data_IF_148630144916
#
_entry.id   IF_148630144916
#
_cell.length_a   1.000
_cell.length_b   1.000
_cell.length_c   1.000
_cell.angle_alpha   90.00
_cell.angle_beta   90.00
_cell.angle_gamma   90.00
#
_symmetry.space_group_name_H-M   'P 1'
#
loop_
_entity.id
_entity.type
_entity.pdbx_description
1 polymer ?
#
# COMPACT_ATOMS: atom_id res chain seq x y z
N UNK A 1 25.10 -4.09 29.25
CA UNK A 1 24.39 -4.94 29.38
C UNK A 1 23.31 -5.30 30.03
N UNK A 2 21.94 -4.59 29.06
CA UNK A 2 20.99 -4.34 29.31
C UNK A 2 19.77 -4.63 29.22
N UNK A 3 19.16 -6.46 29.91
CA UNK A 3 17.76 -6.24 29.95
C UNK A 3 16.87 -6.33 28.48
N UNK A 4 17.60 -7.25 27.69
CA UNK A 4 17.04 -7.74 26.36
C UNK A 4 15.47 -8.46 26.59
N UNK A 5 15.55 -8.80 27.80
CA UNK A 5 14.69 -9.84 28.22
C UNK A 5 13.54 -8.77 28.61
N UNK A 6 13.49 -7.56 29.02
CA UNK A 6 12.54 -6.81 29.43
C UNK A 6 11.61 -5.99 28.39
N UNK A 7 12.32 -5.65 27.15
CA UNK A 7 11.58 -5.33 26.42
C UNK A 7 10.37 -5.80 25.63
N UNK A 8 10.86 -7.40 25.37
CA UNK A 8 9.57 -8.13 24.76
C UNK A 8 8.50 -8.77 25.50
N UNK A 9 9.13 -8.99 26.94
CA UNK A 9 8.30 -9.25 27.86
C UNK A 9 7.31 -8.27 28.49
N UNK A 10 7.79 -7.36 28.70
CA UNK A 10 6.72 -5.88 28.73
C UNK A 10 5.36 -5.61 28.09
N UNK A 11 5.99 -5.70 26.44
CA UNK A 11 5.82 -5.39 25.40
C UNK A 11 4.62 -6.53 25.16
N UNK A 12 5.02 -8.05 25.18
CA UNK A 12 4.17 -9.04 24.87
C UNK A 12 2.74 -8.86 26.06
N UNK A 13 3.09 -8.64 27.59
CA UNK A 13 2.61 -8.79 28.59
C UNK A 13 1.11 -7.65 28.09
N UNK A 14 1.43 -6.39 27.66
CA UNK A 14 0.54 -5.25 27.37
C UNK A 14 -0.67 -5.59 26.26
N UNK A 15 0.77 -6.48 24.93
CA UNK A 15 -0.53 -6.59 23.49
C UNK A 15 -1.69 -7.68 24.45
N UNK A 16 -0.99 -8.65 25.13
CA UNK A 16 -2.01 -9.70 25.50
C UNK A 16 -3.21 -9.18 26.13
N UNK A 17 -3.36 -7.76 26.34
CA UNK A 17 -4.30 -7.26 27.23
C UNK A 17 -5.12 -5.91 26.23
N UNK A 18 -4.05 -5.93 25.16
CA UNK A 18 -4.39 -4.34 24.28
C UNK A 18 -4.41 -4.70 22.73
N UNK A 19 -4.05 -5.68 22.29
CA UNK A 19 -4.16 -6.61 21.33
C UNK A 19 -5.63 -5.86 20.70
N UNK A 20 -5.00 -4.89 18.98
CA UNK A 20 -6.18 -4.61 18.14
C UNK A 20 -7.30 -6.15 17.84
N UNK A 21 -7.95 -5.77 17.33
CA UNK A 21 -9.08 -6.66 16.94
C UNK A 21 -9.08 -6.22 15.55
N UNK A 22 -9.10 -7.21 14.55
CA UNK A 22 -8.39 -7.18 13.01
C UNK A 22 -8.74 -8.50 12.57
N UNK A 23 -9.60 -8.67 11.55
CA UNK A 23 -10.13 -9.91 11.17
C UNK A 23 -9.50 -10.83 10.51
N UNK A 24 -7.55 -9.94 9.89
CA UNK A 24 -6.72 -10.99 9.54
C UNK A 24 -6.17 -11.40 11.08
N UNK A 25 -6.53 -10.86 12.19
CA UNK A 25 -5.36 -11.59 13.04
C UNK A 25 -5.95 -12.62 13.87
N UNK A 26 -5.16 -13.63 14.55
CA UNK A 26 -5.85 -14.28 15.81
C UNK A 26 -5.56 -13.12 17.26
N UNK A 27 -6.19 -13.80 18.44
CA UNK A 27 -6.26 -12.74 19.37
C UNK A 27 -5.03 -13.32 19.97
N UNK A 28 -3.96 -13.15 20.90
CA UNK A 28 -2.66 -13.38 21.83
C UNK A 28 -3.74 -14.33 22.80
N UNK A 29 -2.33 -15.34 22.60
CA UNK A 29 -3.02 -16.22 23.69
C UNK A 29 -4.83 -18.11 22.99
N UNK A 30 -4.44 -17.53 21.96
CA UNK A 30 -5.67 -18.17 21.38
C UNK A 30 -4.70 -19.56 20.49
N UNK A 31 -5.70 -20.40 21.17
CA UNK A 31 -5.58 -21.70 20.74
C UNK A 31 -5.41 -22.01 18.69
N UNK A 32 -5.98 -20.96 18.01
CA UNK A 32 -5.93 -20.74 16.76
C UNK A 32 -4.92 -20.38 15.89
N UNK A 33 -4.74 -21.16 15.11
CA UNK A 33 -3.50 -20.50 13.92
C UNK A 33 -3.69 -19.34 13.00
N UNK A 34 -3.05 -19.04 12.97
CA UNK A 34 -3.23 -17.57 12.17
C UNK A 34 -3.14 -18.22 10.32
N UNK A 35 -4.05 -17.98 9.47
CA UNK A 35 -3.82 -18.54 8.40
C UNK A 35 -3.29 -17.20 7.14
N UNK A 36 -2.35 -18.04 7.06
CA UNK A 36 -0.94 -17.68 5.83
C UNK A 36 -1.82 -16.51 4.88
N UNK A 37 -2.87 -16.89 4.28
CA UNK A 37 -3.60 -15.98 3.02
C UNK A 37 -4.29 -15.13 3.87
N UNK A 38 -4.72 -14.85 5.00
CA UNK A 38 -5.24 -14.06 5.40
C UNK A 38 -4.03 -12.95 5.83
N UNK A 39 -2.92 -13.25 6.43
CA UNK A 39 -1.93 -12.28 6.76
C UNK A 39 -1.29 -12.18 5.61
N UNK A 40 -0.33 -12.75 4.78
CA UNK A 40 -0.20 -12.23 3.29
C UNK A 40 -1.42 -11.15 2.19
N UNK A 41 -2.97 -10.95 2.60
CA UNK A 41 -3.48 -10.53 1.66
C UNK A 41 -3.68 -8.92 2.51
N UNK A 42 -3.49 -9.11 3.53
CA UNK A 42 -3.96 -8.24 4.74
C UNK A 42 -2.75 -7.29 3.94
N UNK A 43 -1.41 -7.76 4.38
CA UNK A 43 0.05 -7.04 4.35
C UNK A 43 0.35 -6.32 3.22
N UNK A 44 -0.48 -7.04 1.83
CA UNK A 44 -0.08 -6.08 0.61
C UNK A 44 -1.34 -4.72 0.18
N UNK A 45 -2.36 -5.15 0.78
CA UNK A 45 -3.62 -4.32 1.29
C UNK A 45 -3.34 -2.52 2.11
N UNK A 46 -2.49 -3.17 3.08
CA UNK A 46 -2.32 -2.32 4.43
C UNK A 46 -0.70 -1.51 3.57
N UNK A 47 0.07 -1.94 2.19
CA UNK A 47 0.71 -0.64 2.22
C UNK A 47 0.17 0.05 1.50
N UNK A 48 0.70 1.48 2.25
CA UNK A 48 0.23 2.87 1.90
C UNK A 48 -1.04 2.48 2.12
N UNK A 49 -1.82 2.10 2.86
CA UNK A 49 -3.08 2.04 3.13
C UNK A 49 -3.51 1.87 4.55
N UNK A 50 -4.35 2.78 5.26
CA UNK A 50 -5.00 2.68 6.88
C UNK A 50 -5.96 1.57 6.93
N UNK A 51 -5.40 1.09 7.96
CA UNK A 51 -6.33 0.10 8.33
C UNK A 51 -7.73 -0.19 8.20
N UNK A 52 -8.55 0.95 8.51
CA UNK A 52 -9.93 1.59 8.70
C UNK A 52 -10.31 1.25 7.24
N UNK A 53 -9.56 1.64 6.20
CA UNK A 53 -9.50 1.31 4.81
C UNK A 53 -9.54 -0.44 4.69
N UNK A 54 -8.66 -0.61 4.47
CA UNK A 54 -7.82 -2.18 4.26
C UNK A 54 -9.56 -3.06 5.33
N UNK A 55 -9.95 -2.92 6.37
CA UNK A 55 -10.85 -3.95 6.77
C UNK A 55 -12.42 -4.10 6.23
N UNK A 56 -12.51 -2.88 5.34
CA UNK A 56 -14.29 -2.94 4.60
C UNK A 56 -13.48 -3.98 2.99
N UNK A 57 -12.24 -3.32 2.40
CA UNK A 57 -11.86 -4.01 1.67
C UNK A 57 -11.52 -5.88 1.86
N UNK A 58 -10.52 -5.84 2.86
CA UNK A 58 -10.40 -7.15 3.05
C UNK A 58 -11.86 -8.09 2.94
N UNK A 59 -12.62 -7.89 4.43
CA UNK A 59 -14.40 -8.69 4.20
C UNK A 59 -14.56 -8.79 2.67
N UNK A 60 -14.77 -7.92 2.35
CA UNK A 60 -15.43 -7.52 0.36
C UNK A 60 -14.56 -8.89 -0.23
N UNK A 61 -12.78 -8.83 -0.22
CA UNK A 61 -12.17 -10.17 -1.05
C UNK A 61 -12.48 -11.20 -0.52
N UNK A 62 -12.87 -11.44 0.89
CA UNK A 62 -12.68 -12.57 1.28
C UNK A 62 -14.20 -13.62 1.31
N UNK A 63 -15.05 -12.23 1.44
CA UNK A 63 -16.35 -12.94 0.51
C UNK A 63 -16.29 -13.42 -1.12
N UNK A 64 -15.55 -12.86 -2.00
CA UNK A 64 -15.59 -13.44 -3.24
C UNK A 64 -14.20 -14.48 -3.24
N UNK A 65 -13.42 -14.60 -2.61
CA UNK A 65 -12.56 -15.20 -2.86
C UNK A 65 -11.85 -16.00 -1.36
N UNK A 66 -12.33 -17.02 -0.55
CA UNK A 66 -12.33 -17.19 0.53
C UNK A 66 -11.13 -17.86 0.65
N UNK A 67 -10.29 -18.35 0.13
CA UNK A 67 -9.02 -19.08 -0.53
C UNK A 67 -8.02 -18.58 -1.63
N UNK A 68 -6.86 -19.47 -1.63
CA UNK A 68 -6.04 -18.55 -2.18
C UNK A 68 -6.28 -19.19 -3.70
N UNK A 69 -7.11 -20.71 -4.02
CA UNK A 69 -7.32 -21.49 -5.01
C UNK A 69 -8.50 -20.27 -5.78
N UNK A 70 -9.64 -19.61 -5.20
CA UNK A 70 -10.74 -18.75 -5.46
C UNK A 70 -10.11 -17.49 -6.22
N UNK A 71 -9.16 -16.98 -5.45
CA UNK A 71 -8.24 -15.55 -5.74
C UNK A 71 -7.44 -16.07 -7.25
N UNK A 72 -6.96 -16.80 -7.43
CA UNK A 72 -5.81 -17.40 -8.56
C UNK A 72 -7.14 -17.85 -9.48
N UNK A 73 -7.80 -18.45 -9.25
CA UNK A 73 -8.87 -18.61 -10.35
C UNK A 73 -9.71 -17.38 -11.08
N UNK A 74 -9.44 -16.11 -10.23
CA UNK A 74 -10.25 -15.07 -10.50
C UNK A 74 -10.13 -14.54 -12.02
N UNK A 75 -11.08 -13.73 -12.24
CA UNK A 75 -11.18 -13.10 -13.55
C UNK A 75 -10.33 -11.49 -13.00
N UNK A 76 -9.25 -11.12 -13.97
CA UNK A 76 -8.08 -10.02 -13.73
C UNK A 76 -9.21 -8.71 -13.27
N UNK A 77 -10.22 -8.57 -14.26
CA UNK A 77 -10.74 -7.68 -14.13
C UNK A 77 -11.52 -7.51 -12.77
N UNK A 78 -12.65 -8.46 -12.66
CA UNK A 78 -13.17 -8.45 -11.04
C UNK A 78 -12.45 -7.85 -9.95
N UNK A 79 -10.87 -8.84 -9.80
CA UNK A 79 -9.83 -8.27 -9.08
C UNK A 79 -9.63 -6.84 -8.88
N UNK A 80 -9.19 -6.18 -10.16
CA UNK A 80 -9.57 -4.64 -10.34
C UNK A 80 -10.07 -4.07 -9.88
N UNK A 81 -11.73 -4.23 -10.58
CA UNK A 81 -12.89 -3.75 -10.05
C UNK A 81 -12.95 -3.50 -8.45
N UNK A 82 -12.79 -4.86 -7.53
CA UNK A 82 -13.07 -5.09 -6.44
C UNK A 82 -11.97 -4.14 -5.20
N UNK A 83 -10.87 -4.10 -5.84
CA UNK A 83 -9.62 -2.97 -5.78
C UNK A 83 -9.92 -1.86 -5.81
N UNK A 84 -10.51 -1.39 -6.58
CA UNK A 84 -11.05 0.10 -6.77
C UNK A 84 -11.13 0.94 -5.69
N UNK A 85 -10.17 2.01 -5.65
CA UNK A 85 -10.13 3.06 -4.39
C UNK A 85 -9.36 2.57 -3.24
N UNK A 86 -8.30 1.92 -3.20
CA UNK A 86 -7.49 1.36 -2.18
C UNK A 86 -6.19 1.88 -3.12
N UNK A 87 -6.40 2.29 -4.38
CA UNK A 87 -4.79 3.32 -5.14
C UNK A 87 -3.80 1.79 -5.37
N UNK A 88 -2.48 2.71 -5.96
CA UNK A 88 -1.18 1.39 -6.06
C UNK A 88 -1.82 0.14 -6.97
N UNK A 89 -2.65 0.35 -8.53
CA UNK A 89 -3.20 -1.18 -8.70
C UNK A 89 -2.09 -2.20 -9.05
N UNK A 90 -0.73 -1.54 -9.15
CA UNK A 90 0.51 -2.77 -8.94
C UNK A 90 -0.06 -3.65 -8.32
N UNK A 91 -0.25 -3.28 -6.66
CA UNK A 91 -0.29 -4.46 -5.88
C UNK A 91 -1.53 -5.38 -5.99
N UNK A 92 -2.62 -5.05 -6.69
CA UNK A 92 -3.51 -5.49 -7.18
C UNK A 92 -3.07 -6.64 -7.89
N UNK A 93 -2.30 -6.44 -9.45
CA UNK A 93 -1.90 -7.18 -10.15
C UNK A 93 -0.73 -7.61 -9.86
N UNK A 94 -0.02 -7.58 -8.75
CA UNK A 94 0.78 -8.72 -8.18
C UNK A 94 0.55 -9.27 -7.06
N UNK A 95 -0.59 -9.55 -6.68
CA UNK A 95 -1.68 -10.30 -5.83
C UNK A 95 -1.79 -10.95 -6.33
N UNK A 96 -2.80 -11.21 -7.78
CA UNK A 96 -3.30 -12.11 -8.74
C UNK A 96 -2.12 -13.05 -8.70
N UNK A 97 -1.29 -12.16 -9.37
CA UNK A 97 -0.01 -13.00 -10.35
C UNK A 97 0.33 -14.01 -8.84
N UNK A 98 0.96 -13.54 -7.90
CA UNK A 98 1.19 -13.89 -6.68
C UNK A 98 0.56 -14.75 -6.28
N UNK A 99 -1.09 -15.12 -6.39
CA UNK A 99 -1.74 -16.25 -5.94
C UNK A 99 -2.09 -17.39 -6.99
N UNK A 100 -1.38 -16.69 -8.61
CA UNK A 100 -1.43 -18.04 -9.39
C UNK A 100 -0.62 -18.61 -9.29
N UNK A 101 1.00 -17.82 -8.80
CA UNK A 101 2.36 -18.78 -8.72
C UNK A 101 2.16 -19.08 -7.17
N UNK A 102 1.91 -19.10 -6.30
CA UNK A 102 1.62 -20.00 -5.07
C UNK A 102 0.44 -21.23 -5.37
N UNK A 103 -0.24 -20.92 -6.23
CA UNK A 103 -1.47 -22.12 -6.67
C UNK A 103 -0.36 -23.54 -7.39
N UNK A 104 0.09 -22.45 -8.16
CA UNK A 104 1.22 -23.32 -9.79
C UNK A 104 2.16 -24.11 -8.97
N UNK A 105 2.98 -23.18 -8.36
CA UNK A 105 4.59 -23.95 -8.02
C UNK A 105 4.14 -24.36 -6.07
N UNK A 106 3.44 -24.10 -5.57
CA UNK A 106 3.28 -24.80 -4.29
C UNK A 106 2.19 -25.35 -3.41
N UNK A 107 1.32 -25.50 -4.43
CA UNK A 107 -0.17 -26.54 -4.08
C UNK A 107 -0.98 -25.15 -3.62
N UNK A 108 -0.94 -23.86 -3.26
CA UNK A 108 -1.94 -23.55 -2.86
C UNK A 108 -0.99 -22.81 -1.37
N UNK A 109 0.09 -23.64 -0.98
CA UNK A 109 0.92 -23.60 0.60
C UNK A 109 2.10 -22.54 0.26
N UNK A 110 2.24 -21.07 0.85
CA UNK A 110 2.87 -20.32 1.04
C UNK A 110 4.20 -20.87 1.82
N UNK A 111 5.37 -21.07 0.93
CA UNK A 111 6.88 -21.06 1.68
C UNK A 111 6.62 -20.49 2.45
N UNK A 112 7.30 -21.66 3.83
CA UNK A 112 8.06 -21.35 4.90
C UNK A 112 9.80 -20.96 4.93
N UNK A 113 10.01 -20.08 3.71
CA UNK A 113 11.84 -20.06 3.61
C UNK A 113 11.44 -18.59 3.08
N UNK A 114 12.22 -17.86 3.61
CA UNK A 114 12.53 -16.56 3.42
C UNK A 114 12.87 -16.39 1.95
N UNK A 115 13.87 -16.86 1.46
CA UNK A 115 14.46 -16.65 -0.49
C UNK A 115 13.20 -17.59 -1.46
N UNK A 116 12.86 -18.23 -0.73
CA UNK A 116 11.22 -18.32 -1.48
C UNK A 116 10.42 -17.18 -1.54
N UNK A 117 10.05 -16.87 -0.43
CA UNK A 117 8.58 -16.33 -0.28
C UNK A 117 8.98 -14.93 -1.24
N UNK A 118 10.68 -14.33 -0.97
CA UNK A 118 10.93 -13.21 -1.60
C UNK A 118 11.23 -13.34 -3.16
N UNK A 119 10.83 -14.35 -4.06
CA UNK A 119 10.62 -14.14 -5.20
C UNK A 119 9.52 -14.16 -5.84
N UNK A 120 8.39 -13.96 -4.60
CA UNK A 120 6.87 -14.29 -5.77
C UNK A 120 6.43 -12.43 -5.10
N UNK A 121 6.26 -12.89 -6.56
CA UNK A 121 4.86 -10.85 -7.02
C UNK A 121 4.78 -10.34 -5.94
N UNK A 122 5.08 -8.98 -5.96
CA UNK A 122 4.71 -7.88 -4.57
C UNK A 122 5.16 -8.70 -3.26
N UNK A 123 6.03 -9.79 -2.98
CA UNK A 123 6.57 -9.91 -1.54
C UNK A 123 7.78 -9.13 -1.23
N UNK A 124 8.05 -8.20 -0.46
CA UNK A 124 9.16 -8.10 -0.48
C UNK A 124 9.44 -8.17 1.28
N UNK A 125 10.97 -7.90 1.59
CA UNK A 125 11.36 -8.11 2.79
C UNK A 125 10.59 -7.57 3.97
N UNK A 126 9.67 -6.62 4.37
CA UNK A 126 9.22 -6.36 5.26
C UNK A 126 7.68 -7.62 4.96
N UNK A 127 7.04 -7.90 3.83
CA UNK A 127 6.14 -8.67 3.52
C UNK A 127 6.39 -10.11 4.29
N UNK A 128 7.62 -10.65 3.48
CA UNK A 128 8.14 -11.89 3.88
C UNK A 128 8.60 -11.93 4.89
N UNK A 129 8.88 -11.45 6.35
CA UNK A 129 9.23 -11.41 7.47
C UNK A 129 7.94 -11.25 8.35
N UNK A 130 6.49 -10.72 7.61
CA UNK A 130 5.38 -10.77 8.77
C UNK A 130 4.85 -11.87 8.48
N UNK A 131 4.58 -12.44 7.48
CA UNK A 131 4.30 -13.83 6.93
C UNK A 131 4.82 -14.77 7.92
N UNK A 132 6.21 -14.95 7.54
CA UNK A 132 7.24 -15.76 8.12
C UNK A 132 6.89 -16.18 9.70
N UNK A 133 7.11 -14.60 10.32
CA UNK A 133 6.37 -14.88 11.53
C UNK A 133 5.18 -14.64 12.28
N UNK A 134 4.41 -13.93 11.54
CA UNK A 134 2.94 -14.12 12.10
C UNK A 134 2.15 -15.32 11.67
N UNK A 135 2.64 -16.15 10.51
CA UNK A 135 1.80 -17.23 10.28
C UNK A 135 2.98 -18.26 10.38
N UNK A 136 3.81 -18.43 10.75
CA UNK A 136 5.16 -19.59 10.75
C UNK A 136 5.49 -19.87 11.87
N UNK A 137 5.00 -18.25 12.66
CA UNK A 137 6.31 -18.26 14.45
C UNK A 137 7.92 -18.73 14.07
N UNK A 138 8.09 -17.87 12.57
CA UNK A 138 9.76 -18.06 12.07
C UNK A 138 10.31 -16.66 13.00
N UNK A 139 11.68 -16.50 13.41
CA UNK A 139 11.97 -15.74 14.18
C UNK A 139 12.95 -14.27 13.08
N UNK A 140 11.43 -13.84 12.66
CA UNK A 140 12.04 -12.53 11.73
C UNK A 140 11.37 -11.50 12.49
N UNK A 141 12.15 -9.97 12.38
CA UNK A 141 11.57 -9.27 12.85
C UNK A 141 11.00 -8.36 11.68
N UNK A 142 10.01 -7.74 11.54
CA UNK A 142 9.28 -6.81 10.90
C UNK A 142 10.17 -5.16 11.26
N UNK A 143 10.16 -4.35 9.80
CA UNK A 143 10.51 -2.98 10.07
C UNK A 143 9.56 -1.96 9.07
N UNK A 144 8.47 -1.78 9.69
CA UNK A 144 7.45 -0.78 8.92
C UNK A 144 7.30 0.54 9.85
N UNK A 145 6.76 2.25 9.31
CA UNK A 145 6.91 2.56 9.64
C UNK A 145 6.32 2.67 11.22
N UNK A 146 6.00 1.89 11.76
CA UNK A 146 5.78 2.53 13.23
C UNK A 146 6.83 1.89 14.21
N UNK A 147 7.62 0.58 13.62
CA UNK A 147 8.77 -0.34 14.41
C UNK A 147 9.85 0.61 14.21
N UNK A 148 9.93 1.90 13.26
CA UNK A 148 11.37 2.31 12.86
C UNK A 148 11.09 3.49 13.97
N UNK A 149 9.68 3.74 14.41
CA UNK A 149 9.56 4.89 15.24
C UNK A 149 10.01 4.17 16.42
N UNK A 150 9.24 3.72 16.89
CA UNK A 150 9.13 2.53 18.46
C UNK A 150 10.75 2.53 18.45
N UNK A 151 11.34 1.40 17.99
CA UNK A 151 13.08 1.40 17.84
C UNK A 151 13.80 3.22 17.92
N UNK A 152 13.82 3.60 17.15
CA UNK A 152 14.40 4.89 17.05
C UNK A 152 14.83 5.86 18.48
N UNK A 153 12.78 5.69 18.80
CA UNK A 153 12.70 6.11 20.48
C UNK A 153 13.45 5.21 21.44
N UNK A 154 13.09 4.22 21.21
CA UNK A 154 13.84 3.38 22.74
C UNK A 154 15.38 3.53 22.25
N UNK A 155 16.07 3.57 21.89
CA UNK A 155 17.37 3.73 21.76
C UNK A 155 18.21 4.39 21.69
N UNK A 156 17.14 6.17 21.54
CA UNK A 156 17.33 7.10 20.95
C UNK A 156 18.51 7.11 19.74
N UNK A 157 17.65 6.91 18.90
CA UNK A 157 18.81 6.48 17.32
C UNK A 157 18.53 8.04 16.23
N UNK A 158 19.21 8.69 16.22
CA UNK A 158 19.58 10.26 15.82
C UNK A 158 20.00 10.15 14.19
N UNK A 159 20.12 9.43 14.06
CA UNK A 159 20.52 9.10 12.50
C UNK A 159 19.19 9.13 12.01
N UNK A 160 19.03 9.66 10.62
CA UNK A 160 17.86 10.04 10.03
C UNK A 160 17.91 8.95 9.24
N UNK A 161 16.47 8.63 8.80
CA UNK A 161 15.88 7.69 8.05
C UNK A 161 16.23 8.24 6.11
N UNK A 162 16.37 7.30 5.64
CA UNK A 162 16.47 5.92 5.61
C UNK A 162 17.61 5.01 5.74
N UNK A 163 19.16 6.38 6.23
CA UNK A 163 19.82 6.02 6.43
C UNK A 163 20.40 5.02 7.09
N UNK A 164 19.52 5.13 8.88
CA UNK A 164 19.20 4.01 9.70
C UNK A 164 18.55 3.15 9.95
N UNK A 165 17.78 2.51 8.79
CA UNK A 165 17.14 1.33 8.69
C UNK A 165 18.06 0.21 8.97
N UNK A 166 19.28 -0.18 7.93
CA UNK A 166 19.37 -1.33 8.31
C UNK A 166 19.58 -1.61 10.10
N UNK A 167 20.19 -0.29 10.65
CA UNK A 167 20.76 -0.50 12.08
C UNK A 167 18.90 -0.86 13.10
N UNK A 168 18.42 -0.15 12.31
CA UNK A 168 16.96 -0.02 13.50
C UNK A 168 16.66 -1.78 13.07
N UNK A 169 17.03 -2.40 11.64
CA UNK A 169 16.20 -3.61 11.81
C UNK A 169 17.09 -4.45 12.49
N UNK A 170 18.19 -4.45 12.54
CA UNK A 170 18.87 -5.36 13.96
C UNK A 170 18.72 -5.12 14.85
N UNK A 171 18.54 -4.22 15.31
CA UNK A 171 17.59 -3.72 16.77
C UNK A 171 16.05 -4.53 17.06
N UNK A 172 15.26 -4.46 15.69
CA UNK A 172 13.81 -4.71 16.06
C UNK A 172 14.23 -6.47 16.43
N UNK A 173 15.02 -7.24 15.15
CA UNK A 173 15.47 -8.65 15.64
C UNK A 173 16.60 -8.78 16.89
N UNK A 174 17.06 -8.06 16.78
CA UNK A 174 17.71 -8.32 18.92
C UNK A 174 16.58 -8.41 19.93
N UNK A 175 15.60 -7.48 19.93
CA UNK A 175 14.65 -7.65 20.62
C UNK A 175 13.50 -8.62 20.18
N UNK A 176 13.57 -9.23 19.46
CA UNK A 176 12.37 -10.12 19.11
C UNK A 176 12.23 -11.34 19.88
N UNK A 177 11.04 -11.61 20.24
CA UNK A 177 10.47 -13.21 21.31
C UNK A 177 10.86 -14.30 20.79
N UNK A 178 11.85 -14.99 20.87
CA UNK A 178 11.73 -16.09 19.97
C UNK A 178 11.12 -17.28 20.15
N UNK A 179 9.77 -16.84 21.15
CA UNK A 179 8.69 -18.04 21.56
C UNK A 179 7.49 -17.49 20.99
N UNK A 180 7.12 -15.72 20.53
CA UNK A 180 5.83 -15.49 20.05
C UNK A 180 6.62 -14.63 19.16
N UNK A 181 7.19 -14.65 17.83
CA UNK A 181 7.22 -13.44 17.30
C UNK A 181 6.45 -12.79 16.43
N UNK A 182 5.32 -13.48 16.16
CA UNK A 182 4.22 -12.59 15.42
C UNK A 182 3.70 -12.25 16.50
N UNK A 183 3.54 -12.53 17.51
CA UNK A 183 2.51 -11.60 18.70
C UNK A 183 3.54 -10.16 18.95
N UNK A 184 4.98 -10.14 19.04
CA UNK A 184 5.28 -9.84 18.99
C UNK A 184 5.75 -8.10 17.79
N UNK A 185 6.01 -8.92 16.36
CA UNK A 185 5.60 -8.13 15.79
C UNK A 185 4.35 -7.10 15.53
N UNK A 186 3.40 -8.13 16.24
CA UNK A 186 2.17 -6.78 16.08
C UNK A 186 1.79 -6.62 17.22
N UNK A 187 2.44 -6.55 18.25
CA UNK A 187 2.84 -5.86 19.83
C UNK A 187 3.19 -4.31 19.46
N UNK A 188 4.36 -4.75 18.33
CA UNK A 188 5.45 -3.15 18.28
C UNK A 188 4.57 -2.52 17.40
N UNK A 189 3.94 -3.25 16.02
CA UNK A 189 3.28 -2.10 15.51
C UNK A 189 2.00 -1.17 16.28
N UNK A 190 1.41 -2.07 17.41
CA UNK A 190 0.13 -1.81 17.81
C UNK A 190 0.50 -0.84 18.67
N UNK A 191 1.76 -0.87 19.44
CA UNK A 191 2.66 0.01 20.15
C UNK A 191 2.65 1.19 19.43
N UNK A 192 3.06 1.35 18.29
CA UNK A 192 3.11 2.46 17.60
C UNK A 192 2.31 2.91 16.99
N UNK A 193 0.97 2.26 17.04
CA UNK A 193 0.17 2.60 16.20
C UNK A 193 -0.76 3.50 17.23
N UNK A 194 -1.12 2.91 18.25
CA UNK A 194 -2.01 3.76 19.56
C UNK A 194 -1.39 4.60 21.11
N UNK A 195 -0.02 4.04 20.93
CA UNK A 195 0.55 4.23 22.16
C UNK A 195 1.65 5.78 21.73
N UNK A 196 2.48 5.18 21.05
CA UNK A 196 3.81 5.80 20.78
C UNK A 196 3.83 6.83 18.87
N UNK A 197 2.70 7.11 18.85
CA UNK A 197 2.26 8.14 17.72
C UNK A 197 3.49 9.03 17.36
N UNK A 198 3.11 9.46 15.96
CA UNK A 198 4.43 10.32 15.52
C UNK A 198 4.32 11.57 16.14
N UNK A 199 2.82 12.04 17.13
CA UNK A 199 3.02 13.66 17.77
C UNK A 199 1.99 13.18 19.13
N UNK A 200 2.44 13.96 20.17
CA UNK A 200 1.70 13.63 21.17
C UNK A 200 1.91 12.47 22.24
N UNK A 201 3.04 11.53 21.55
CA UNK A 201 2.72 10.05 22.22
C UNK A 201 2.35 10.10 23.65
N UNK A 202 1.79 8.62 24.09
CA UNK A 202 1.08 8.61 25.26
C UNK A 202 2.39 8.11 26.35
N UNK A 203 3.30 8.62 26.40
CA UNK A 203 4.49 7.77 27.32
C UNK A 203 4.41 7.02 28.35
N UNK A 204 3.42 7.72 29.18
CA UNK A 204 3.00 7.52 30.56
C UNK A 204 2.25 6.14 30.37
N UNK A 205 1.19 5.78 29.83
CA UNK A 205 1.02 4.78 29.38
C UNK A 205 1.74 3.64 28.59
N UNK A 206 2.87 3.67 27.84
CA UNK A 206 3.81 3.18 27.47
C UNK A 206 3.87 1.50 28.19
N UNK A 207 4.38 0.31 27.73
CA UNK A 207 4.72 -0.30 28.27
C UNK A 207 6.23 -0.66 28.64
N UNK A 208 6.70 0.10 27.82
CA UNK A 208 8.66 -0.14 27.66
C UNK A 208 9.23 1.18 28.02
N UNK A 209 8.14 2.45 28.86
CA UNK A 209 8.47 3.77 29.24
C UNK A 209 9.73 3.85 29.66
N UNK A 210 10.06 3.00 30.86
CA UNK A 210 11.33 3.09 31.87
C UNK A 210 12.65 2.97 31.54
N UNK A 211 12.56 2.47 30.43
CA UNK A 211 14.19 2.14 29.44
C UNK A 211 13.63 2.59 28.19
N UNK A 212 13.08 3.63 28.13
CA UNK A 212 12.91 4.04 26.98
C UNK A 212 13.76 5.71 26.63
N UNK A 213 14.89 5.75 26.27
CA UNK A 213 15.77 6.97 26.16
C UNK A 213 15.09 8.11 25.41
N UNK A 214 14.47 7.86 24.82
CA UNK A 214 13.65 9.41 24.15
C UNK A 214 12.88 10.08 24.99
N UNK A 215 12.15 9.21 25.99
CA UNK A 215 11.52 9.39 26.79
C UNK A 215 11.90 10.36 28.14
N UNK A 216 13.27 9.04 28.64
CA UNK A 216 14.04 9.84 29.81
C UNK A 216 14.71 11.25 29.13
N UNK A 217 14.96 11.44 28.27
CA UNK A 217 15.11 12.82 27.44
C UNK A 217 14.23 13.94 27.44
N UNK A 218 13.23 13.29 27.04
CA UNK A 218 11.96 14.35 27.21
C UNK A 218 11.44 14.92 25.93
N UNK A 219 11.94 14.28 24.86
CA UNK A 219 11.86 14.53 23.34
C UNK A 219 11.87 13.59 22.23
N UNK A 220 10.76 12.47 22.79
CA UNK A 220 10.31 11.47 21.54
C UNK A 220 9.77 12.08 20.56
N UNK A 221 9.11 13.35 20.19
CA UNK A 221 8.39 13.60 18.61
C UNK A 221 9.91 13.93 17.69
N UNK A 222 11.29 14.41 18.48
CA UNK A 222 12.20 14.58 17.52
C UNK A 222 12.45 13.34 16.60
N UNK A 223 12.15 12.15 16.78
CA UNK A 223 12.63 11.01 16.44
C UNK A 223 11.47 10.28 15.92
N UNK A 224 11.74 9.37 14.83
CA UNK A 224 13.08 9.61 13.72
C UNK A 224 13.15 10.32 12.86
N UNK A 225 14.59 11.13 12.83
CA UNK A 225 14.31 12.17 12.14
C UNK A 225 14.43 11.66 10.54
N UNK A 226 14.16 12.52 9.85
CA UNK A 226 14.14 12.23 8.72
C UNK A 226 15.17 13.32 7.74
N UNK A 227 15.37 12.68 6.45
CA UNK A 227 15.86 13.41 5.20
C UNK A 227 14.65 14.28 4.78
N UNK A 228 15.62 15.19 4.84
CA UNK A 228 14.64 16.93 4.02
C UNK A 228 14.23 16.34 2.39
N UNK A 229 12.99 15.74 2.03
CA UNK A 229 12.73 15.65 1.00
C UNK A 229 12.41 16.44 0.23
N UNK A 230 13.73 16.46 -0.98
CA UNK A 230 13.66 17.14 -2.15
C UNK A 230 12.71 17.43 -3.10
N UNK A 231 12.29 18.79 -2.96
CA UNK A 231 10.85 19.06 -3.63
C UNK A 231 10.48 18.60 -5.26
N UNK A 232 8.99 18.10 -4.89
CA UNK A 232 8.85 16.98 -6.18
C UNK A 232 8.60 18.42 -7.33
N UNK A 233 9.26 17.42 -8.57
CA UNK A 233 8.87 18.35 -9.78
C UNK A 233 8.14 18.31 -10.44
N UNK A 234 7.34 19.68 -10.92
CA UNK A 234 6.19 20.24 -11.52
C UNK A 234 6.39 19.32 -12.86
N UNK A 235 5.28 18.50 -13.63
CA UNK A 235 5.15 18.15 -14.63
C UNK A 235 3.53 18.52 -15.47
N UNK A 236 3.88 18.43 -16.73
CA UNK A 236 2.57 18.77 -17.20
C UNK A 236 2.23 17.79 -18.40
N UNK A 237 0.94 17.61 -18.64
CA UNK A 237 0.36 16.88 -19.86
C UNK A 237 -0.97 17.41 -20.16
N UNK A 238 -1.28 17.36 -21.35
CA UNK A 238 -2.43 17.08 -22.07
C UNK A 238 -3.53 15.71 -21.74
N UNK A 239 -4.70 16.10 -21.98
CA UNK A 239 -5.93 14.87 -21.55
C UNK A 239 -7.03 15.17 -22.68
N UNK A 240 -7.38 14.33 -23.53
CA UNK A 240 -8.27 14.67 -24.34
C UNK A 240 -9.63 13.37 -24.45
N UNK A 241 -10.79 14.56 -24.03
CA UNK A 241 -11.88 14.04 -23.56
C UNK A 241 -12.69 13.62 -25.17
N UNK A 242 -13.15 12.47 -26.02
CA UNK A 242 -13.30 12.72 -27.08
C UNK A 242 -15.11 11.62 -26.28
N UNK A 243 -16.07 12.12 -26.83
CA UNK A 243 -17.31 11.50 -27.36
C UNK A 243 -18.06 11.31 -28.13
N UNK A 244 -18.44 9.88 -28.32
CA UNK A 244 -19.66 10.08 -29.32
C UNK A 244 -21.30 9.58 -28.83
N UNK A 245 -21.97 10.16 -29.55
CA UNK A 245 -23.37 9.86 -28.73
C UNK A 245 -24.05 8.44 -28.58
N UNK A 246 -23.45 7.27 -29.83
CA UNK A 246 -23.74 6.58 -29.86
C UNK A 246 -22.81 5.28 -29.27
N UNK A 247 -21.46 5.38 -29.12
CA UNK A 247 -20.87 4.93 -28.88
C UNK A 247 -20.13 4.97 -27.69
N UNK A 248 -20.10 6.18 -26.72
CA UNK A 248 -19.89 6.23 -25.52
C UNK A 248 -18.19 7.35 -25.55
N UNK A 249 -17.80 6.76 -24.55
CA UNK A 249 -16.07 7.94 -24.54
C UNK A 249 -15.07 6.70 -25.56
N UNK A 250 -14.13 7.78 -26.06
CA UNK A 250 -12.90 7.53 -26.43
C UNK A 250 -11.98 7.05 -25.30
N UNK A 251 -11.64 6.29 -25.46
CA UNK A 251 -10.55 5.85 -24.05
C UNK A 251 -9.46 5.19 -25.18
N UNK A 252 -8.13 4.54 -24.08
CA UNK A 252 -7.45 4.21 -24.27
C UNK A 252 -6.88 3.41 -23.42
N UNK A 253 -5.99 1.77 -23.24
CA UNK A 253 -5.38 0.96 -22.43
C UNK A 253 -4.00 1.32 -22.24
N UNK A 254 -3.71 2.45 -21.23
CA UNK A 254 -1.99 2.37 -21.00
C UNK A 254 -1.04 1.24 -21.16
N UNK A 255 -0.45 1.25 -20.99
CA UNK A 255 0.81 -0.03 -21.71
C UNK A 255 0.76 -0.63 -20.05
N UNK A 256 1.13 -1.89 -19.89
CA UNK A 256 1.42 -2.59 -18.50
C UNK A 256 2.08 -2.21 -17.87
N UNK A 257 3.09 -1.51 -17.65
CA UNK A 257 4.21 -1.05 -17.17
C UNK A 257 4.41 0.68 -16.90
N UNK A 258 5.07 1.22 -16.05
CA UNK A 258 4.63 2.15 -15.15
C UNK A 258 3.61 2.67 -14.12
N UNK A 259 3.48 4.14 -14.26
CA UNK A 259 2.26 4.51 -13.65
C UNK A 259 0.98 4.31 -14.47
N UNK A 260 0.06 4.21 -13.61
CA UNK A 260 -1.29 3.59 -13.69
C UNK A 260 -1.37 2.38 -15.33
N UNK A 261 -0.23 1.69 -15.20
CA UNK A 261 0.02 0.76 -16.10
C UNK A 261 -1.50 -0.53 -16.58
N UNK A 262 -1.64 -1.05 -17.75
CA UNK A 262 -2.75 -1.73 -17.71
C UNK A 262 -4.46 -1.33 -17.57
N UNK A 263 -4.18 0.00 -17.42
CA UNK A 263 -5.38 0.65 -16.83
C UNK A 263 -6.44 1.14 -18.19
N UNK A 264 -7.66 1.48 -18.03
CA UNK A 264 -8.13 2.66 -19.01
C UNK A 264 -8.17 3.93 -18.62
N UNK A 265 -7.62 4.24 -19.50
CA UNK A 265 -7.66 6.33 -19.76
C UNK A 265 -7.82 6.49 -20.58
N UNK A 266 -8.04 8.08 -20.36
CA UNK A 266 -8.74 9.15 -21.71
C UNK A 266 -7.01 9.02 -22.48
N UNK A 267 -7.10 9.59 -23.56
CA UNK A 267 -6.06 9.56 -24.74
C UNK A 267 -5.06 11.09 -23.82
N UNK A 268 -3.80 11.06 -23.64
CA UNK A 268 -2.95 11.84 -22.83
C UNK A 268 -1.65 11.64 -23.54
N UNK A 269 -1.00 12.80 -23.85
CA UNK A 269 0.51 13.33 -24.08
C UNK A 269 1.12 12.78 -22.89
N UNK A 270 2.72 12.20 -23.24
CA UNK A 270 3.36 12.20 -21.90
C UNK A 270 3.72 13.24 -21.18
N UNK A 271 3.76 12.37 -19.75
CA UNK A 271 3.59 13.86 -19.21
C UNK A 271 5.17 14.20 -18.44
N UNK A 272 5.39 15.41 -18.55
CA UNK A 272 6.94 15.92 -18.90
C UNK A 272 7.33 17.48 -18.43
N UNK A 273 8.41 18.01 -18.45
CA UNK A 273 8.80 19.48 -17.80
C UNK A 273 8.14 20.59 -18.54
N UNK A 274 7.71 20.29 -19.92
CA UNK A 274 6.99 21.30 -20.57
C UNK A 274 5.49 20.82 -21.10
N UNK A 275 4.85 22.05 -21.44
CA UNK A 275 3.30 21.60 -22.05
C UNK A 275 3.68 20.80 -23.50
N UNK A 276 2.91 19.70 -23.64
CA UNK A 276 2.61 19.30 -25.43
C UNK A 276 1.36 19.19 -25.38
N UNK A 277 1.02 19.43 -26.56
CA UNK A 277 -0.32 19.46 -26.94
C UNK A 277 -0.66 18.26 -28.54
N UNK A 278 -0.74 17.48 -28.25
CA UNK A 278 -0.65 16.53 -29.73
C UNK A 278 -2.13 15.54 -29.32
N UNK A 279 -3.09 16.06 -30.34
CA UNK A 279 -4.03 14.66 -30.04
C UNK A 279 -4.01 13.65 -30.94
N UNK A 280 -4.74 12.80 -30.06
CA UNK A 280 -4.99 11.63 -30.49
C UNK A 280 -4.76 11.10 -31.91
N UNK A 281 -6.03 11.96 -32.41
CA UNK A 281 -6.61 11.76 -33.51
C UNK A 281 -7.30 13.07 -33.60
N UNK A 282 -7.09 12.96 -35.01
CA UNK A 282 -7.92 14.58 -36.03
C UNK A 282 -9.03 15.33 -35.25
N UNK A 283 -9.46 15.84 -35.18
CA UNK A 283 -10.54 15.83 -34.64
C UNK A 283 -10.43 17.54 -34.12
N UNK A 284 -11.95 18.35 -34.24
CA UNK A 284 -12.15 19.53 -33.55
C UNK A 284 -11.92 20.13 -31.85
N UNK A 285 -10.69 19.88 -31.12
CA UNK A 285 -10.58 19.75 -30.16
C UNK A 285 -10.49 20.89 -29.21
N UNK A 286 -11.41 21.38 -28.19
CA UNK A 286 -11.87 22.82 -27.94
C UNK A 286 -11.40 22.67 -26.38
N UNK A 287 -10.02 23.52 -26.20
CA UNK A 287 -9.85 23.48 -24.51
C UNK A 287 -10.77 23.96 -23.64
N UNK A 288 -10.84 23.02 -22.52
CA UNK A 288 -11.80 23.22 -21.35
C UNK A 288 -11.27 24.40 -20.38
N UNK A 289 -11.30 25.57 -19.79
CA UNK A 289 -11.27 26.47 -19.15
C UNK A 289 -10.84 25.65 -17.61
N UNK A 290 -9.40 25.76 -16.92
CA UNK A 290 -8.51 26.04 -16.80
C UNK A 290 -7.58 24.40 -16.67
N UNK A 291 -7.11 24.08 -15.17
CA UNK A 291 -6.49 22.69 -15.61
C UNK A 291 -6.73 21.91 -14.33
N UNK A 292 -5.99 20.63 -14.32
CA UNK A 292 -6.67 18.99 -13.32
C UNK A 292 -5.09 19.16 -12.43
N UNK A 293 -4.91 19.61 -11.37
CA UNK A 293 -3.49 19.05 -10.76
C UNK A 293 -3.94 18.27 -10.14
N UNK A 294 -2.67 17.30 -9.80
CA UNK A 294 -2.68 15.99 -8.87
C UNK A 294 -1.18 16.23 -8.56
N UNK A 295 -0.81 15.40 -7.00
CA UNK A 295 0.20 15.11 -6.51
C UNK A 295 0.51 14.09 -6.25
N UNK A 296 1.10 13.26 -7.27
CA UNK A 296 1.98 12.01 -7.13
C UNK A 296 3.15 11.90 -5.82
N UNK A 297 3.30 10.56 -5.53
CA UNK A 297 4.48 10.22 -4.56
C UNK A 297 5.71 10.81 -5.05
N UNK A 298 6.18 11.02 -6.35
CA UNK A 298 7.32 11.57 -6.85
C UNK A 298 7.30 12.93 -7.81
N UNK A 299 5.99 13.33 -7.94
CA UNK A 299 6.02 14.63 -8.54
C UNK A 299 4.69 15.54 -8.33
N UNK A 300 4.36 16.78 -8.82
CA UNK A 300 3.19 17.20 -9.30
C UNK A 300 2.99 17.20 -10.71
N UNK A 301 1.26 16.85 -11.16
CA UNK A 301 1.23 16.87 -12.41
C UNK A 301 -0.04 17.87 -12.54
N UNK A 302 0.02 19.03 -13.47
CA UNK A 302 -0.75 19.72 -13.70
C UNK A 302 -1.38 19.50 -15.55
N UNK A 303 -2.49 19.13 -15.55
CA UNK A 303 -3.14 18.50 -17.29
C UNK A 303 -4.15 20.12 -17.30
N UNK A 304 -3.88 19.81 -18.89
CA UNK A 304 -4.62 20.97 -19.86
C UNK A 304 -5.44 19.96 -19.98
N UNK A 305 -7.03 20.36 -20.39
CA UNK A 305 -8.17 19.26 -20.67
C UNK A 305 -8.46 19.78 -21.94
N UNK A 306 -8.65 18.80 -23.02
CA UNK A 306 -9.47 19.25 -24.26
C UNK A 306 -10.77 18.41 -24.40
N UNK A 307 -11.39 18.35 -24.82
CA UNK A 307 -12.96 18.04 -25.62
C UNK A 307 -13.01 17.84 -27.02
N UNK A 308 -13.97 16.76 -27.58
CA UNK A 308 -13.94 16.77 -28.84
C UNK A 308 -15.47 15.90 -29.38
N UNK A 309 -16.16 16.35 -30.22
CA UNK A 309 -17.33 15.59 -30.79
C UNK A 309 -16.41 14.48 -31.85
N UNK A 310 -16.42 13.23 -31.10
CA UNK A 310 -15.60 12.03 -32.24
C UNK A 310 -16.56 11.30 -33.31
N UNK A 311 -16.53 10.95 -34.33
CA UNK A 311 -16.93 10.23 -34.90
C UNK A 311 -16.68 8.92 -34.90
N UNK A 312 -15.56 8.26 -35.32
CA UNK A 312 -14.74 7.00 -35.48
C UNK A 312 -13.29 7.07 -34.43
N UNK A 313 -13.03 6.06 -33.58
CA UNK A 313 -12.42 5.34 -33.68
C UNK A 313 -11.06 4.80 -34.51
N UNK A 314 -9.62 5.18 -34.04
CA UNK A 314 -8.65 4.03 -34.35
C UNK A 314 -7.91 3.44 -33.48
N UNK A 315 -7.15 2.42 -33.81
CA UNK A 315 -6.16 1.89 -32.68
C UNK A 315 -5.11 3.38 -32.45
N UNK A 316 -4.47 2.83 -30.94
CA UNK A 316 -5.04 2.40 -29.97
C UNK A 316 -6.27 2.41 -29.02
N UNK A 317 -6.62 3.40 -29.58
CA UNK A 317 -8.26 4.18 -28.77
C UNK A 317 -9.56 3.24 -29.47
N UNK A 318 -9.97 3.06 -28.60
CA UNK A 318 -11.69 2.51 -28.44
C UNK A 318 -12.94 3.17 -27.83
N UNK A 319 -13.78 3.19 -28.12
CA UNK A 319 -15.32 3.76 -27.48
C UNK A 319 -15.52 2.71 -25.67
N UNK A 320 -15.78 3.53 -25.46
CA UNK A 320 -16.54 2.43 -24.17
C UNK A 320 -17.77 3.47 -23.95
N UNK A 321 -19.16 2.34 -23.41
CA UNK A 321 -20.32 3.42 -23.33
C UNK A 321 -20.38 3.99 -22.09
N UNK A 322 -21.07 4.98 -22.01
CA UNK A 322 -21.37 5.65 -21.12
C UNK A 322 -21.64 4.79 -19.48
N UNK A 323 -22.47 3.87 -19.69
CA UNK A 323 -22.76 2.86 -18.63
C UNK A 323 -21.68 1.64 -18.29
N UNK A 324 -21.15 1.30 -19.18
CA UNK A 324 -19.61 0.59 -18.51
C UNK A 324 -18.48 1.63 -18.07
N UNK A 325 -18.44 2.74 -18.65
CA UNK A 325 -17.58 4.07 -17.83
C UNK A 325 -17.78 3.72 -16.51
N UNK A 326 -18.43 3.57 -15.76
CA UNK A 326 -18.53 4.08 -14.62
C UNK A 326 -17.71 2.78 -13.45
N UNK A 327 -17.95 1.37 -14.34
CA UNK A 327 -17.73 0.05 -13.89
C UNK A 327 -16.13 -0.38 -13.92
N UNK A 328 -15.40 0.16 -15.07
CA UNK A 328 -14.26 -0.17 -15.69
C UNK A 328 -13.13 1.03 -15.65
N UNK A 329 -13.65 2.63 -15.63
CA UNK A 329 -12.51 3.40 -15.56
C UNK A 329 -12.43 3.78 -14.26
N UNK A 330 -11.22 2.98 -13.98
CA UNK A 330 -10.83 3.35 -12.79
C UNK A 330 -9.75 4.18 -11.94
N UNK A 331 -8.76 4.65 -13.41
CA UNK A 331 -7.46 5.59 -13.28
C UNK A 331 -8.11 6.94 -13.21
N UNK A 332 -8.70 7.74 -13.67
CA UNK A 332 -9.22 9.32 -13.45
C UNK A 332 -10.23 9.41 -12.63
N UNK A 333 -11.31 9.21 -11.79
CA UNK A 333 -12.40 9.41 -11.52
C UNK A 333 -11.74 9.92 -9.84
N UNK A 334 -10.76 10.17 -9.86
CA UNK A 334 -9.82 11.03 -8.89
C UNK A 334 -9.63 12.42 -9.66
N UNK A 335 -9.26 12.43 -10.74
CA UNK A 335 -9.34 13.75 -11.41
C UNK A 335 -10.72 14.42 -11.68
N UNK A 336 -11.54 14.35 -10.54
CA UNK A 336 -13.26 15.14 -10.86
C UNK A 336 -13.03 16.54 -11.60
N UNK A 337 -13.13 16.58 -12.93
CA UNK A 337 -13.20 18.10 -13.60
C UNK A 337 -13.75 18.56 -12.16
N UNK A 338 -14.34 19.75 -12.16
CA UNK A 338 -14.66 20.71 -10.96
C UNK A 338 -16.34 20.71 -12.05
N UNK A 339 -17.08 20.27 -11.29
CA UNK A 339 -18.54 20.02 -11.67
C UNK A 339 -19.22 21.10 -10.81
N UNK A 340 -19.06 22.80 -12.15
CA UNK A 340 -19.50 23.43 -11.39
C UNK A 340 -19.04 24.67 -13.05
N UNK A 341 -20.09 24.39 -13.91
CA UNK A 341 -20.24 25.49 -14.81
C UNK A 341 -22.12 25.21 -15.15
#
# INVERSE_FOLDING_TARGET
MDKEGNFSKNLLNWYDRNARVLAWRVPPNSNKVSNPYFIWLSEIMLQQTTVVTVQRYFDKFLSKWPTIYDLALANDQDVMASWAGLGYYARARNLLKCARTVVREYDGKFPTCYNKLIKLPGIGPYTASAILSIAFSKSYAVLDGNVERVMSRYYHISDPLPSSKEFLQSLAQANLSSLRPGDYNQAVMDLGATICTPRKPQCIKCPINLSCKANEIGDPEALPKKLQKKAKPLKFGSVFIGFNEKSGYLLERREGKGLLGGMLSWPSTDWSGCLNIKPPISADWIPVLGSVKHTFTHFNLDLSVFKASIKNSQKPYFFVSSESFNVNAVSYTHLTLPTKA
#
